data_IF_796398966274
#
_entry.id   IF_796398966274
#
_cell.length_a   1.000
_cell.length_b   1.000
_cell.length_c   1.000
_cell.angle_alpha   90.00
_cell.angle_beta   90.00
_cell.angle_gamma   90.00
#
_symmetry.space_group_name_H-M   'P 1'
#
loop_
_entity.id
_entity.type
_entity.pdbx_description
1 polymer ?
#
# COMPACT_ATOMS: atom_id res chain seq x y z
N UNK A 1 48.96 5.55 3.95
CA UNK A 1 48.15 5.87 2.49
C UNK A 1 47.24 4.47 2.21
N UNK A 2 47.55 3.70 1.74
CA UNK A 2 46.43 2.67 1.92
C UNK A 2 45.74 1.75 3.13
N UNK A 3 46.36 2.06 4.30
CA UNK A 3 45.05 2.09 5.33
C UNK A 3 43.62 2.94 5.55
N UNK A 4 44.24 3.98 5.13
CA UNK A 4 43.36 5.58 5.15
C UNK A 4 42.85 5.13 3.63
N UNK A 5 42.62 4.76 2.43
CA UNK A 5 42.52 4.54 1.24
C UNK A 5 40.64 3.38 2.01
N UNK A 6 41.08 2.13 2.02
CA UNK A 6 40.96 1.05 2.92
C UNK A 6 39.38 1.36 3.74
N UNK A 7 39.58 2.34 4.77
CA UNK A 7 38.67 2.77 5.83
C UNK A 7 38.10 3.83 4.78
N UNK A 8 38.00 4.74 4.15
CA UNK A 8 37.40 5.77 3.46
C UNK A 8 36.26 4.36 2.44
N UNK A 9 36.82 3.64 2.02
CA UNK A 9 36.44 2.89 0.89
C UNK A 9 35.01 2.15 1.64
N UNK A 10 35.35 1.63 2.86
CA UNK A 10 34.36 1.17 3.91
C UNK A 10 33.28 1.70 4.38
N UNK A 11 33.77 3.22 4.89
CA UNK A 11 32.59 4.10 5.37
C UNK A 11 31.84 4.66 4.21
N UNK A 12 31.96 4.46 3.01
CA UNK A 12 31.55 4.91 2.11
C UNK A 12 30.41 3.93 1.17
N UNK A 13 30.74 2.72 1.99
CA UNK A 13 29.87 1.09 1.06
C UNK A 13 29.00 1.41 2.23
N UNK A 14 29.14 1.34 3.45
CA UNK A 14 28.17 1.38 4.68
C UNK A 14 27.22 2.39 4.36
N UNK A 15 27.19 3.96 4.27
CA UNK A 15 26.79 5.21 3.84
C UNK A 15 25.92 4.43 2.62
N UNK A 16 25.88 3.84 1.80
CA UNK A 16 25.57 3.43 0.05
C UNK A 16 24.38 2.61 0.59
N UNK A 17 24.83 1.37 1.46
CA UNK A 17 23.82 0.38 1.83
C UNK A 17 23.00 1.11 3.22
N UNK A 18 22.97 1.85 3.92
CA UNK A 18 22.08 2.49 4.76
C UNK A 18 21.11 3.42 3.66
N UNK A 19 21.47 4.64 2.79
CA UNK A 19 20.91 4.80 2.33
C UNK A 19 19.99 4.26 1.10
N UNK A 20 20.57 2.91 0.86
CA UNK A 20 19.34 2.03 -0.29
C UNK A 20 18.13 1.41 0.66
N UNK A 21 18.64 1.09 2.59
CA UNK A 21 17.69 0.75 3.46
C UNK A 21 16.83 1.76 3.58
N UNK A 22 17.23 3.01 3.09
CA UNK A 22 16.35 4.33 3.92
C UNK A 22 15.45 4.35 2.83
N UNK A 23 15.76 4.38 1.55
CA UNK A 23 15.34 4.65 0.23
C UNK A 23 13.90 3.43 0.12
N UNK A 24 14.20 2.10 0.46
CA UNK A 24 13.96 1.10 0.36
C UNK A 24 12.44 1.38 1.05
N UNK A 25 12.41 1.71 2.39
CA UNK A 25 11.69 1.61 3.80
C UNK A 25 10.73 2.41 3.36
N UNK A 26 11.70 4.06 2.65
CA UNK A 26 10.94 5.09 2.71
C UNK A 26 9.84 4.69 1.48
N UNK A 27 9.73 3.99 0.16
CA UNK A 27 8.94 3.24 -0.65
C UNK A 27 8.06 2.15 -0.09
N UNK A 28 8.24 1.89 0.88
CA UNK A 28 7.23 0.39 1.06
C UNK A 28 6.64 1.22 2.49
N UNK A 29 6.50 2.29 2.71
CA UNK A 29 5.58 3.57 3.67
C UNK A 29 4.23 3.55 3.28
N UNK A 30 3.27 3.95 3.87
CA UNK A 30 2.33 4.77 3.85
C UNK A 30 2.50 5.74 4.62
N UNK A 31 2.29 7.50 4.32
CA UNK A 31 1.64 8.38 5.20
C UNK A 31 0.43 8.03 5.96
N UNK A 32 0.19 8.03 7.53
CA UNK A 32 -1.20 8.78 7.50
C UNK A 32 -1.77 10.00 8.21
N UNK A 33 -2.51 10.03 8.47
CA UNK A 33 -3.10 11.34 8.56
C UNK A 33 -3.90 11.46 9.57
N UNK A 34 -3.98 10.34 10.09
CA UNK A 34 -4.97 10.04 11.89
C UNK A 34 -3.34 9.89 12.92
N UNK A 35 -2.17 9.11 12.72
CA UNK A 35 -1.60 9.31 13.92
C UNK A 35 -0.23 10.00 13.39
N UNK A 36 0.08 10.66 12.10
CA UNK A 36 1.13 11.29 11.67
C UNK A 36 2.25 11.00 11.48
N UNK A 37 2.34 9.45 11.38
CA UNK A 37 3.14 8.40 11.38
C UNK A 37 3.18 7.73 10.22
N UNK A 38 3.95 7.09 9.59
CA UNK A 38 4.39 5.77 8.71
C UNK A 38 3.51 4.34 8.76
N UNK A 39 2.94 3.88 8.25
CA UNK A 39 2.98 2.46 8.39
C UNK A 39 3.20 2.12 6.97
N UNK A 40 3.71 0.53 7.51
CA UNK A 40 4.16 -0.47 6.13
C UNK A 40 3.41 -0.79 4.89
N UNK A 41 3.74 -0.89 3.38
CA UNK A 41 3.01 -1.67 2.63
C UNK A 41 3.82 -2.72 2.30
N UNK A 42 2.78 -3.81 2.10
CA UNK A 42 3.73 -5.17 1.59
C UNK A 42 3.04 -5.36 0.07
N UNK A 43 4.12 -5.28 -0.35
CA UNK A 43 3.37 -5.55 -2.22
C UNK A 43 3.48 -6.80 -1.99
N UNK A 44 2.06 -7.67 -2.66
CA UNK A 44 1.60 -8.55 -3.10
C UNK A 44 2.01 -9.22 -4.77
N UNK A 45 1.82 -10.64 -4.56
CA UNK A 45 2.50 -11.21 -6.02
C UNK A 45 0.61 -11.69 -6.47
N UNK A 46 0.25 -10.40 -6.71
CA UNK A 46 -1.02 -10.47 -7.71
C UNK A 46 -1.13 -9.71 -8.83
N UNK A 47 -1.97 -10.81 -9.89
CA UNK A 47 -2.24 -9.97 -11.17
C UNK A 47 -3.09 -8.72 -11.18
N UNK A 48 -2.88 -7.60 -11.52
CA UNK A 48 -3.67 -6.41 -11.23
C UNK A 48 -4.94 -6.98 -12.44
N UNK A 49 -4.77 -7.96 -13.29
CA UNK A 49 -6.51 -8.33 -14.24
C UNK A 49 -7.24 -9.13 -13.53
N UNK A 50 -6.81 -9.66 -11.98
CA UNK A 50 -7.32 -10.63 -11.69
C UNK A 50 -7.01 -10.25 -10.35
N UNK A 51 -7.15 -9.07 -9.66
CA UNK A 51 -6.83 -8.78 -8.15
C UNK A 51 -7.85 -8.78 -6.88
N UNK A 52 -9.24 -8.55 -7.86
CA UNK A 52 -10.20 -7.87 -6.89
C UNK A 52 -10.95 -9.50 -6.62
N UNK A 53 -10.89 -10.11 -5.37
CA UNK A 53 -12.27 -10.86 -4.92
C UNK A 53 -13.73 -9.92 -5.12
N UNK A 54 -14.67 -10.68 -5.45
CA UNK A 54 -16.16 -10.26 -5.33
C UNK A 54 -17.06 -11.28 -5.50
N UNK A 55 -17.60 -10.88 -3.77
CA UNK A 55 -18.55 -12.11 -3.34
C UNK A 55 -19.66 -12.30 -4.73
N UNK A 56 -20.05 -11.07 -5.06
CA UNK A 56 -21.29 -11.39 -5.77
C UNK A 56 -21.27 -11.93 -7.02
N UNK A 57 -19.80 -11.90 -7.49
CA UNK A 57 -19.89 -12.51 -8.87
C UNK A 57 -18.97 -13.90 -8.78
N UNK A 58 -18.47 -14.00 -7.46
CA UNK A 58 -18.07 -15.25 -7.26
C UNK A 58 -16.78 -15.71 -8.02
N UNK A 59 -15.91 -14.55 -8.17
CA UNK A 59 -14.80 -14.27 -8.69
C UNK A 59 -13.85 -13.09 -8.63
N UNK A 60 -12.81 -12.97 -9.97
CA UNK A 60 -12.32 -11.85 -9.86
C UNK A 60 -11.99 -10.66 -10.41
N UNK A 61 -12.01 -9.58 -10.27
CA UNK A 61 -11.92 -8.48 -11.21
C UNK A 61 -11.00 -7.63 -11.18
N UNK A 62 -10.53 -6.98 -12.41
CA UNK A 62 -9.07 -6.26 -12.62
C UNK A 62 -9.26 -5.21 -11.45
N UNK A 63 -8.24 -4.79 -11.09
CA UNK A 63 -7.91 -3.60 -9.96
C UNK A 63 -7.47 -2.12 -10.96
N UNK A 64 -7.62 -1.11 -10.99
CA UNK A 64 -7.63 -0.07 -11.26
C UNK A 64 -6.30 0.64 -10.69
N UNK A 65 -5.73 1.73 -11.17
CA UNK A 65 -4.70 3.10 -10.32
C UNK A 65 -5.25 3.97 -9.60
N UNK A 66 -5.33 3.71 -8.20
CA UNK A 66 -5.83 4.40 -7.11
C UNK A 66 -7.15 3.62 -6.72
N UNK A 67 -7.06 2.59 -7.15
CA UNK A 67 -8.23 1.13 -6.65
C UNK A 67 -7.79 0.88 -4.87
N UNK A 68 -9.28 1.37 -3.79
CA UNK A 68 -8.76 0.56 -2.60
C UNK A 68 -10.30 -0.19 -2.10
N UNK A 69 -9.86 -1.58 -1.75
CA UNK A 69 -10.71 -2.58 -1.37
C UNK A 69 -10.14 -3.06 -0.45
N UNK A 70 -11.26 -4.02 0.09
CA UNK A 70 -11.17 -5.05 1.42
C UNK A 70 -11.58 -6.45 0.73
N UNK A 71 -11.05 -7.71 1.07
CA UNK A 71 -11.81 -9.08 1.49
C UNK A 71 -11.37 -9.64 2.16
N UNK A 72 -12.09 -10.28 2.79
CA UNK A 72 -12.85 -11.09 3.64
C UNK A 72 -11.72 -12.37 3.77
N UNK A 73 -11.54 -12.94 4.98
CA UNK A 73 -10.84 -14.53 4.81
C UNK A 73 -11.01 -15.08 6.63
N UNK A 74 -10.85 -16.58 6.73
CA UNK A 74 -11.16 -16.88 7.64
C UNK A 74 -12.87 -17.01 7.81
N UNK A 75 -13.90 -17.16 7.12
CA UNK A 75 -14.94 -16.98 7.12
C UNK A 75 -15.41 -15.74 8.31
N UNK A 76 -14.41 -14.73 7.47
CA UNK A 76 -14.94 -13.33 7.34
C UNK A 76 -14.44 -12.81 9.23
N UNK A 77 -13.63 -13.40 9.49
CA UNK A 77 -12.78 -13.18 11.28
C UNK A 77 -12.21 -11.90 10.74
N UNK A 78 -11.22 -12.58 9.55
CA UNK A 78 -9.67 -11.48 8.93
C UNK A 78 -10.21 -10.21 7.72
N UNK A 79 -10.39 -9.03 8.00
CA UNK A 79 -10.40 -8.42 6.57
C UNK A 79 -8.93 -7.92 6.35
N UNK A 80 -8.48 -7.90 5.27
CA UNK A 80 -7.54 -7.30 4.71
C UNK A 80 -7.65 -6.64 3.87
N UNK A 81 -7.06 -5.40 4.18
CA UNK A 81 -7.38 -3.90 3.09
C UNK A 81 -5.90 -4.02 1.57
N UNK A 82 -6.38 -3.58 0.62
CA UNK A 82 -5.71 -3.51 -0.44
C UNK A 82 -5.67 -2.36 -1.04
N UNK A 83 -4.42 -1.67 -2.21
CA UNK A 83 -4.85 -0.78 -2.95
C UNK A 83 -3.82 -1.18 -3.84
N UNK A 84 -4.23 -0.76 -4.95
CA UNK A 84 -3.16 -0.28 -6.36
C UNK A 84 -2.53 0.84 -6.13
N UNK A 85 -0.72 0.66 -6.36
CA UNK A 85 -0.51 1.79 -6.56
C UNK A 85 0.60 2.00 -7.22
N UNK A 86 1.29 2.85 -7.75
CA UNK A 86 2.70 2.67 -8.28
C UNK A 86 2.35 1.57 -9.71
N UNK A 87 1.60 0.64 -10.22
CA UNK A 87 1.11 -0.21 -11.23
C UNK A 87 0.98 -2.03 -9.96
N UNK A 88 1.25 -1.88 -9.18
CA UNK A 88 1.18 -2.77 -8.02
C UNK A 88 0.21 -3.03 -6.75
N UNK A 89 -0.16 -4.23 -6.25
CA UNK A 89 -1.15 -4.27 -5.21
C UNK A 89 -0.54 -4.45 -4.12
N UNK A 90 -0.94 -3.76 -3.02
CA UNK A 90 0.08 -3.93 -1.63
C UNK A 90 -0.88 -3.99 -0.51
N UNK A 91 -0.69 -4.94 0.36
CA UNK A 91 -1.23 -4.76 1.52
C UNK A 91 -1.08 -3.78 2.47
N UNK A 92 -2.38 -3.48 2.67
CA UNK A 92 -2.14 -1.79 3.75
C UNK A 92 -3.36 -1.80 4.72
N UNK A 93 -2.93 -3.25 5.38
CA UNK A 93 -4.37 -3.61 6.57
C UNK A 93 -3.62 -2.49 7.93
N UNK A 94 -2.46 -2.33 8.01
CA UNK A 94 -1.59 -1.52 9.47
C UNK A 94 -2.58 -0.48 8.81
N UNK A 95 -1.79 0.20 7.58
CA UNK A 95 -2.91 1.66 7.88
C UNK A 95 -3.96 2.07 7.64
N UNK A 96 -4.43 0.93 6.86
CA UNK A 96 -6.52 1.22 7.21
C UNK A 96 -6.67 1.01 8.67
N UNK A 97 -5.89 0.14 9.43
CA UNK A 97 -6.71 0.19 10.63
C UNK A 97 -6.40 1.03 11.39
N UNK A 98 -5.08 1.57 11.32
CA UNK A 98 -4.45 3.08 12.18
C UNK A 98 -5.40 3.83 11.38
N UNK A 99 -6.17 4.37 10.28
CA UNK A 99 -7.22 5.54 10.00
C UNK A 99 -8.72 5.21 10.54
N UNK A 100 -8.78 3.71 10.82
CA UNK A 100 -9.99 3.31 11.16
C UNK A 100 -11.03 3.10 10.00
N UNK A 101 -10.67 2.27 8.54
CA UNK A 101 -11.27 2.72 7.58
C UNK A 101 -12.39 1.38 7.87
N UNK A 102 -13.54 1.93 7.76
CA UNK A 102 -14.66 1.20 7.21
C UNK A 102 -15.09 0.67 5.68
N UNK A 103 -14.72 -0.39 5.07
CA UNK A 103 -14.93 -0.82 3.65
C UNK A 103 -15.64 -2.13 4.05
N UNK A 104 -16.96 -2.47 3.17
CA UNK A 104 -17.47 -3.42 3.15
C UNK A 104 -16.58 -4.55 2.69
N UNK A 105 -16.06 -5.74 2.69
CA UNK A 105 -15.29 -6.67 2.11
C UNK A 105 -16.07 -7.21 0.37
N UNK A 106 -14.99 -7.84 0.03
CA UNK A 106 -15.39 -8.67 -1.52
C UNK A 106 -16.60 -8.04 -2.00
N UNK A 107 -17.09 -6.50 -2.08
CA UNK A 107 -17.73 -5.70 -3.29
C UNK A 107 -17.51 -5.75 -4.21
N UNK A 108 -18.28 -5.55 -4.94
CA UNK A 108 -18.55 -5.79 -6.48
C UNK A 108 -17.93 -4.57 -7.27
N UNK A 109 -18.10 -3.32 -6.49
CA UNK A 109 -17.27 -1.75 -7.09
C UNK A 109 -16.39 -1.52 -6.40
N UNK A 110 -15.44 -0.62 -6.44
CA UNK A 110 -14.12 -0.31 -5.58
C UNK A 110 -15.02 0.94 -4.83
N UNK A 111 -15.14 1.12 -3.84
CA UNK A 111 -16.47 2.18 -2.89
C UNK A 111 -15.04 3.69 -2.82
N UNK A 112 -13.74 3.33 -2.57
CA UNK A 112 -13.12 4.12 -2.97
C UNK A 112 -11.61 4.29 -3.52
N UNK A 113 -11.23 5.60 -4.16
CA UNK A 113 -10.37 6.03 -4.93
C UNK A 113 -9.46 6.75 -4.01
N UNK A 114 -8.45 6.30 -3.85
CA UNK A 114 -7.17 6.82 -3.16
C UNK A 114 -6.00 7.38 -3.90
N UNK A 115 -6.19 9.24 -3.63
CA UNK A 115 -5.21 9.66 -4.69
C UNK A 115 -3.87 10.27 -3.50
N UNK A 116 -2.89 9.24 -4.19
CA UNK A 116 -1.13 10.14 -3.36
C UNK A 116 -1.17 11.30 -3.85
N UNK A 117 -1.09 12.22 -3.21
CA UNK A 117 -0.87 13.41 -3.60
C UNK A 117 0.63 13.53 -3.66
N UNK A 118 1.31 14.05 -4.59
CA UNK A 118 3.04 14.57 -4.58
C UNK A 118 3.35 15.85 -3.36
N UNK A 119 3.84 15.05 -2.46
CA UNK A 119 4.84 15.79 -1.43
C UNK A 119 4.00 16.66 -0.55
N UNK A 120 3.90 15.52 0.83
CA UNK A 120 3.35 15.87 2.19
C UNK A 120 1.62 16.16 2.19
N UNK A 121 1.30 15.59 1.64
CA UNK A 121 -0.88 15.49 1.72
C UNK A 121 -0.58 14.23 1.83
N UNK A 122 -1.01 13.30 3.31
CA UNK A 122 -1.85 12.27 3.54
C UNK A 122 -2.67 11.85 2.12
N UNK A 123 -2.89 10.37 2.22
CA UNK A 123 -4.14 9.93 1.09
C UNK A 123 -5.35 10.26 1.95
N UNK A 124 -6.12 11.16 0.44
CA UNK A 124 -7.39 11.56 0.76
C UNK A 124 -7.91 10.51 0.30
N UNK A 125 -8.85 9.89 1.12
CA UNK A 125 -10.08 9.14 0.39
C UNK A 125 -11.19 9.94 -0.24
N UNK A 126 -11.72 9.58 -1.70
CA UNK A 126 -12.20 9.91 -2.51
C UNK A 126 -13.27 9.41 -2.56
N UNK A 127 -14.41 9.61 -2.29
CA UNK A 127 -15.34 8.89 -2.10
C UNK A 127 -16.03 8.91 -3.86
N UNK A 128 -16.79 8.06 -4.47
CA UNK A 128 -17.70 7.47 -6.06
C UNK A 128 -18.69 7.82 -5.44
N UNK A 129 -19.66 8.91 -5.77
CA UNK A 129 -21.23 8.66 -5.70
C UNK A 129 -21.37 7.91 -6.03
N UNK A 130 -22.28 7.04 -5.63
CA UNK A 130 -23.14 6.17 -6.38
C UNK A 130 -23.90 6.55 -7.41
N UNK A 131 -23.38 6.03 -8.25
CA UNK A 131 -24.54 5.71 -9.72
C UNK A 131 -24.85 4.27 -9.81
N UNK A 132 -26.52 4.42 -9.74
CA UNK A 132 -27.71 3.34 -10.03
C UNK A 132 -27.36 2.04 -10.66
#
# INVERSE_FOLDING_TARGET
MRMAESELTRSMSEFLSRLQDDLREAMNTMMCSKCQGKHKRFEMDRDPLSARYCAECGGLHPAEEGDFWAESSLLGLKITYFAMMDGKIYDITEWAGCQRVGISPDTHRVPYHISFGSRGAGPVLGGSRLGR
#
